data_IF_840561791698
#
_entry.id   IF_840561791698
#
_cell.length_a   1.000
_cell.length_b   1.000
_cell.length_c   1.000
_cell.angle_alpha   90.00
_cell.angle_beta   90.00
_cell.angle_gamma   90.00
#
_symmetry.space_group_name_H-M   'P 1'
#
loop_
_entity.id
_entity.type
_entity.pdbx_description
1 polymer ?
#
# COMPACT_ATOMS: atom_id res chain seq x y z
N UNK A 1 -12.94 16.54 -28.17
CA UNK A 1 -13.46 15.07 -27.53
C UNK A 1 -13.27 15.59 -25.74
N UNK A 2 -11.97 15.80 -24.90
CA UNK A 2 -11.60 16.22 -23.68
C UNK A 2 -12.30 17.40 -23.55
N UNK A 3 -12.14 18.62 -24.26
CA UNK A 3 -12.79 19.68 -23.47
C UNK A 3 -14.19 19.40 -23.53
N UNK A 4 -14.88 18.74 -24.62
CA UNK A 4 -16.23 18.52 -23.84
C UNK A 4 -16.67 17.95 -22.68
N UNK A 5 -15.52 17.46 -22.25
CA UNK A 5 -16.14 16.20 -20.97
C UNK A 5 -15.47 16.99 -20.06
N UNK A 6 -14.62 17.84 -20.15
CA UNK A 6 -14.24 18.74 -18.70
C UNK A 6 -15.45 20.38 -18.55
N UNK A 7 -15.72 20.44 -19.87
CA UNK A 7 -17.23 21.50 -19.66
C UNK A 7 -18.34 20.71 -18.42
N UNK A 8 -18.70 19.42 -19.12
CA UNK A 8 -19.88 19.31 -18.85
C UNK A 8 -19.38 18.48 -17.12
N UNK A 9 -18.26 18.25 -16.88
CA UNK A 9 -17.89 17.67 -15.27
C UNK A 9 -17.90 19.22 -14.75
N UNK A 10 -17.55 20.33 -15.08
CA UNK A 10 -17.50 21.71 -14.42
C UNK A 10 -18.95 22.27 -14.46
N UNK A 11 -19.97 21.91 -15.35
CA UNK A 11 -21.23 22.14 -14.96
C UNK A 11 -21.72 21.15 -13.87
N UNK A 12 -21.66 19.96 -14.19
CA UNK A 12 -22.01 18.99 -12.84
C UNK A 12 -21.82 19.33 -11.58
N UNK A 13 -20.36 19.90 -11.29
CA UNK A 13 -19.91 20.32 -9.50
C UNK A 13 -20.54 21.89 -9.46
N UNK A 14 -20.77 22.90 -10.65
CA UNK A 14 -21.73 23.78 -10.24
C UNK A 14 -22.79 23.32 -9.42
N UNK A 15 -24.32 22.95 -10.67
CA UNK A 15 -24.76 22.18 -10.03
C UNK A 15 -25.19 21.71 -8.85
N UNK A 16 -24.24 21.20 -8.19
CA UNK A 16 -23.95 20.49 -7.31
C UNK A 16 -23.06 21.21 -5.71
N UNK A 17 -23.36 22.28 -6.15
CA UNK A 17 -22.55 23.64 -5.11
C UNK A 17 -21.18 23.07 -4.84
N UNK A 18 -20.27 22.44 -5.54
CA UNK A 18 -18.95 22.08 -5.07
C UNK A 18 -18.26 23.09 -5.51
N UNK A 19 -17.55 23.29 -4.36
CA UNK A 19 -16.67 24.85 -4.53
C UNK A 19 -14.87 24.77 -4.37
N UNK A 20 -14.89 23.36 -3.91
CA UNK A 20 -13.60 23.25 -3.70
C UNK A 20 -13.15 22.19 -4.43
N UNK A 21 -11.55 22.33 -4.46
CA UNK A 21 -10.80 21.18 -5.43
C UNK A 21 -11.23 19.39 -5.51
N UNK A 22 -11.63 19.04 -5.66
CA UNK A 22 -12.22 17.64 -5.80
C UNK A 22 -11.13 16.83 -6.72
N UNK A 23 -10.78 15.55 -6.29
CA UNK A 23 -10.57 13.88 -6.78
C UNK A 23 -11.68 13.40 -7.67
N UNK A 24 -11.43 13.18 -8.44
CA UNK A 24 -12.76 12.56 -9.26
C UNK A 24 -11.97 11.58 -10.21
N UNK A 25 -12.96 10.40 -9.84
CA UNK A 25 -12.78 9.16 -10.27
C UNK A 25 -13.90 9.12 -11.41
N UNK A 26 -13.31 8.39 -12.84
CA UNK A 26 -13.86 8.53 -13.88
C UNK A 26 -14.47 6.63 -13.82
N UNK A 27 -15.47 6.51 -13.35
CA UNK A 27 -15.98 5.31 -13.16
C UNK A 27 -15.90 4.19 -14.55
N UNK A 28 -16.35 4.41 -15.75
CA UNK A 28 -15.68 4.10 -17.03
C UNK A 28 -14.43 3.80 -17.11
N UNK A 29 -13.74 4.56 -16.87
CA UNK A 29 -12.37 4.67 -17.23
C UNK A 29 -11.69 3.51 -15.82
N UNK A 30 -12.50 3.61 -14.87
CA UNK A 30 -11.67 2.70 -13.44
C UNK A 30 -12.17 1.17 -14.06
N UNK A 31 -13.44 0.82 -14.83
CA UNK A 31 -14.07 -0.34 -14.98
C UNK A 31 -13.36 -1.09 -16.22
N UNK A 32 -12.97 -0.03 -17.32
CA UNK A 32 -12.10 -0.71 -18.40
C UNK A 32 -10.52 -0.92 -17.89
N UNK A 33 -9.90 -0.16 -16.67
CA UNK A 33 -8.67 -0.49 -16.36
C UNK A 33 -8.28 -1.62 -15.63
N UNK A 34 -9.43 -1.89 -14.93
CA UNK A 34 -9.57 -3.10 -14.05
C UNK A 34 -9.80 -4.21 -15.03
N UNK A 35 -10.56 -4.35 -15.88
CA UNK A 35 -10.83 -5.46 -17.04
C UNK A 35 -9.55 -5.70 -17.47
N UNK A 36 -8.64 -4.50 -18.17
CA UNK A 36 -7.21 -4.77 -18.59
C UNK A 36 -6.20 -5.70 -17.81
N UNK A 37 -6.43 -5.51 -16.79
CA UNK A 37 -5.26 -5.97 -15.34
C UNK A 37 -6.04 -7.41 -15.17
N UNK A 38 -7.47 -7.84 -15.01
CA UNK A 38 -8.17 -8.71 -14.46
C UNK A 38 -7.14 -9.68 -15.95
N UNK A 39 -7.65 -9.81 -17.25
CA UNK A 39 -7.23 -10.16 -18.48
C UNK A 39 -5.33 -10.60 -18.14
N UNK A 40 -4.89 -9.51 -17.90
CA UNK A 40 -3.56 -9.56 -17.89
C UNK A 40 -3.33 -10.58 -17.01
N UNK A 41 -3.42 -11.07 -15.70
CA UNK A 41 -3.71 -12.02 -14.25
C UNK A 41 -4.07 -13.14 -15.21
N UNK A 42 -5.07 -13.37 -15.80
CA UNK A 42 -5.06 -14.67 -16.33
C UNK A 42 -4.38 -14.89 -17.17
N UNK A 43 -3.62 -14.57 -17.93
CA UNK A 43 -2.37 -14.91 -18.07
C UNK A 43 -1.45 -15.44 -17.51
N UNK A 44 -1.33 -14.71 -16.46
CA UNK A 44 -0.09 -14.62 -15.34
C UNK A 44 -0.87 -15.46 -14.24
N UNK A 45 -1.32 -16.48 -14.03
CA UNK A 45 -1.44 -16.82 -12.78
C UNK A 45 -0.84 -17.10 -11.49
N UNK A 46 0.40 -17.20 -11.96
CA UNK A 46 1.43 -17.53 -10.93
C UNK A 46 1.67 -16.04 -10.38
N UNK A 47 1.62 -14.93 -10.80
CA UNK A 47 1.46 -13.68 -9.96
C UNK A 47 0.02 -13.25 -8.96
N UNK A 48 0.92 -12.99 -8.02
CA UNK A 48 -0.16 -12.32 -7.19
C UNK A 48 0.12 -10.73 -7.01
N UNK A 49 -1.26 -10.33 -7.45
CA UNK A 49 -0.99 -8.41 -7.40
C UNK A 49 -1.05 -8.12 -6.25
N UNK A 50 -0.85 -7.05 -6.08
CA UNK A 50 -0.35 -6.10 -4.66
C UNK A 50 -0.76 -4.48 -5.30
N UNK A 51 -1.96 -4.26 -4.43
CA UNK A 51 -1.94 -2.85 -4.54
C UNK A 51 -1.54 -1.80 -3.86
N UNK A 52 -0.80 -1.07 -4.34
CA UNK A 52 0.13 0.22 -3.91
C UNK A 52 -0.46 1.42 -3.59
N UNK A 53 -0.74 1.23 -1.93
CA UNK A 53 -1.35 2.67 -1.13
C UNK A 53 -0.84 3.86 -1.33
N UNK A 54 -0.33 4.65 -2.11
CA UNK A 54 0.94 5.57 -2.03
C UNK A 54 -0.17 6.61 -3.14
N UNK A 55 -0.18 7.02 -3.63
CA UNK A 55 -0.62 8.15 -4.49
C UNK A 55 -2.67 8.39 -4.49
N UNK A 56 -3.07 7.36 -4.11
CA UNK A 56 -4.46 7.31 -3.80
C UNK A 56 -5.16 6.41 -2.52
N UNK A 57 -4.62 7.05 -1.65
CA UNK A 57 -4.87 5.87 -0.05
C UNK A 57 -7.07 6.52 -0.01
N UNK A 58 -7.38 6.06 -0.83
CA UNK A 58 -8.92 6.14 -0.92
C UNK A 58 -9.56 4.86 -0.18
N UNK A 59 -9.36 4.72 0.81
CA UNK A 59 -10.45 3.09 1.22
C UNK A 59 -11.49 2.55 0.47
N UNK A 60 -12.42 3.24 0.25
CA UNK A 60 -13.25 2.87 -0.53
C UNK A 60 -13.17 2.46 -1.70
N UNK A 61 -12.05 2.96 -2.76
CA UNK A 61 -11.25 2.45 -3.87
C UNK A 61 -10.45 1.45 -3.77
N UNK A 62 -9.79 1.17 -2.45
CA UNK A 62 -9.35 -0.10 -2.60
C UNK A 62 -9.90 -1.03 -2.01
N UNK A 63 -11.68 -0.45 -1.61
CA UNK A 63 -12.09 -2.01 -0.95
C UNK A 63 -12.86 -2.17 -2.56
N UNK A 64 -13.03 -1.69 -3.39
CA UNK A 64 -13.71 -1.94 -4.65
C UNK A 64 -12.45 -2.38 -5.67
N UNK A 65 -11.05 -2.36 -5.68
CA UNK A 65 -9.97 -3.01 -6.29
C UNK A 65 -9.68 -4.41 -5.88
N UNK A 66 -9.99 -4.00 -4.47
CA UNK A 66 -9.65 -5.59 -4.01
C UNK A 66 -10.51 -6.25 -3.81
N UNK A 67 -11.61 -6.46 -3.81
CA UNK A 67 -12.62 -7.27 -4.50
C UNK A 67 -12.75 -8.08 -5.81
N UNK A 68 -12.35 -6.73 -7.47
CA UNK A 68 -12.72 -6.51 -8.18
C UNK A 68 -11.31 -7.60 -8.91
N UNK A 69 -10.05 -7.26 -8.20
CA UNK A 69 -8.72 -8.20 -8.36
C UNK A 69 -8.79 -9.06 -7.35
N UNK A 70 -9.15 -9.73 -6.52
CA UNK A 70 -9.10 -10.57 -5.46
C UNK A 70 -7.98 -11.19 -4.75
N UNK A 71 -7.61 -10.09 -4.26
CA UNK A 71 -6.56 -9.43 -3.65
C UNK A 71 -6.53 -8.49 -2.36
N UNK A 72 -6.09 -9.38 -1.16
CA UNK A 72 -6.15 -8.36 0.26
C UNK A 72 -4.20 -7.66 -0.11
N UNK A 73 -3.63 -7.98 -0.79
CA UNK A 73 -2.07 -7.90 -0.87
C UNK A 73 -2.11 -6.36 -1.00
N UNK A 74 -1.29 -5.35 0.24
CA UNK A 74 -1.03 -3.60 -0.07
C UNK A 74 0.35 -3.59 0.10
N UNK A 75 1.15 -2.93 -1.10
CA UNK A 75 2.42 -1.85 -0.61
C UNK A 75 2.04 -0.48 0.13
N UNK A 76 2.82 -0.19 1.07
CA UNK A 76 2.30 0.72 2.18
C UNK A 76 3.62 1.69 2.23
N UNK A 77 3.57 2.58 2.75
CA UNK A 77 4.57 3.36 2.74
C UNK A 77 4.75 4.24 4.03
N UNK A 78 3.42 4.09 4.60
CA UNK A 78 3.18 5.18 5.93
C UNK A 78 2.20 4.59 6.83
N UNK A 79 2.79 4.80 8.52
CA UNK A 79 2.30 4.16 9.35
C UNK A 79 0.63 4.34 9.37
N UNK A 80 -0.24 5.51 9.66
CA UNK A 80 -1.18 5.20 9.42
C UNK A 80 -2.14 5.08 8.10
N UNK A 81 -1.22 4.47 7.50
CA UNK A 81 -1.91 3.45 6.02
C UNK A 81 -1.88 2.14 6.66
N UNK A 82 -0.97 1.27 7.49
CA UNK A 82 -0.95 0.18 8.23
C UNK A 82 -2.24 -0.03 8.91
N UNK A 83 -2.43 0.89 10.10
CA UNK A 83 -3.71 1.26 10.90
C UNK A 83 -4.82 0.46 9.87
N UNK A 84 -4.89 1.81 8.94
CA UNK A 84 -6.02 1.93 8.15
C UNK A 84 -6.75 0.29 7.30
N UNK A 85 -5.79 0.03 6.71
CA UNK A 85 -5.79 -1.09 6.16
C UNK A 85 -5.72 -2.48 6.93
N UNK A 86 -5.55 -2.37 8.36
CA UNK A 86 -5.66 -3.36 9.04
C UNK A 86 -6.78 -3.66 9.51
N UNK A 87 -7.27 -2.54 9.72
CA UNK A 87 -8.67 -2.22 10.42
C UNK A 87 -9.88 -2.26 9.57
N UNK A 88 -9.61 -2.55 7.96
CA UNK A 88 -10.36 -2.25 7.30
C UNK A 88 -10.43 -3.89 5.97
N UNK A 89 -9.47 -4.73 6.30
CA UNK A 89 -9.17 -5.66 5.69
C UNK A 89 -8.76 -7.00 6.89
N UNK A 90 -9.40 -8.03 6.72
CA UNK A 90 -9.10 -9.00 7.73
C UNK A 90 -8.25 -10.04 7.73
N UNK A 91 -7.62 -10.11 6.13
CA UNK A 91 -6.85 -11.22 5.71
C UNK A 91 -5.21 -10.03 4.78
N UNK A 92 -5.53 -8.78 5.26
CA UNK A 92 -4.22 -8.02 4.86
C UNK A 92 -3.08 -9.06 5.03
N UNK A 93 -2.10 -8.42 3.66
CA UNK A 93 -1.26 -9.04 3.53
C UNK A 93 -0.11 -8.07 2.75
N UNK A 94 0.74 -7.01 3.92
CA UNK A 94 1.19 -5.94 3.80
C UNK A 94 2.77 -6.15 3.28
N UNK A 95 3.22 -5.40 2.29
CA UNK A 95 4.84 -5.13 2.08
C UNK A 95 4.88 -3.20 2.25
N UNK A 96 5.92 -3.24 3.49
CA UNK A 96 6.61 -1.82 3.05
C UNK A 96 7.22 -1.59 2.00
N UNK A 97 6.94 -0.11 1.49
CA UNK A 97 7.66 -0.48 0.30
C UNK A 97 9.15 0.84 0.51
N UNK A 98 9.58 0.92 1.33
CA UNK A 98 10.69 1.62 2.29
C UNK A 98 10.96 1.25 3.40
N UNK A 99 12.08 1.28 4.22
CA UNK A 99 12.54 1.34 5.79
C UNK A 99 12.05 2.09 6.61
N UNK A 100 11.42 1.34 7.96
CA UNK A 100 10.63 2.32 8.31
C UNK A 100 11.08 2.80 9.48
N UNK A 101 11.28 4.23 10.08
CA UNK A 101 11.67 4.40 11.37
C UNK A 101 11.45 3.60 12.28
N UNK A 102 12.60 2.93 12.78
CA UNK A 102 12.92 2.26 14.31
C UNK A 102 11.57 2.36 15.21
N UNK A 103 11.12 3.84 15.96
CA UNK A 103 10.22 4.11 16.62
C UNK A 103 9.34 3.86 16.06
N UNK A 104 8.77 4.21 14.92
CA UNK A 104 7.44 4.35 14.15
C UNK A 104 7.25 2.86 14.27
N UNK A 105 8.32 1.84 13.87
CA UNK A 105 8.01 0.49 14.41
C UNK A 105 7.38 0.37 15.92
N UNK A 106 8.62 0.46 16.83
CA UNK A 106 7.96 0.56 18.20
C UNK A 106 6.59 0.85 18.78
N UNK A 107 6.60 2.17 18.79
CA UNK A 107 5.00 2.84 18.60
C UNK A 107 3.86 1.89 17.90
N UNK A 108 4.12 1.14 16.77
CA UNK A 108 3.16 0.27 16.10
C UNK A 108 2.60 -0.66 17.27
N UNK A 109 3.88 -1.63 17.34
CA UNK A 109 3.24 -2.69 18.71
C UNK A 109 3.48 -2.44 20.16
N UNK A 110 3.95 -1.03 20.64
CA UNK A 110 3.38 -1.01 21.82
C UNK A 110 1.58 -0.06 21.45
N UNK A 111 1.38 0.37 20.72
CA UNK A 111 0.16 0.78 20.78
C UNK A 111 -0.86 -0.41 20.01
N UNK A 112 -0.85 -1.12 19.64
CA UNK A 112 -1.41 -2.42 18.97
C UNK A 112 -1.14 -3.50 18.60
N UNK A 113 -1.39 -3.64 19.96
CA UNK A 113 -1.01 -5.32 20.35
C UNK A 113 -1.49 -6.20 19.66
N UNK A 114 -2.90 -5.84 19.39
CA UNK A 114 -3.63 -6.91 18.81
C UNK A 114 -3.38 -7.41 17.41
N UNK A 115 -2.28 -6.24 16.55
CA UNK A 115 -1.63 -6.93 15.61
C UNK A 115 -0.58 -7.72 15.77
N UNK A 116 0.17 -8.03 16.65
CA UNK A 116 1.63 -8.94 16.70
C UNK A 116 1.61 -10.04 15.93
N UNK A 117 0.44 -10.67 15.09
CA UNK A 117 0.76 -11.77 14.28
C UNK A 117 0.30 -11.22 13.02
N UNK A 118 -0.09 -9.63 12.68
CA UNK A 118 -0.32 -9.17 11.00
C UNK A 118 0.57 -9.89 9.93
N UNK A 119 0.40 -9.91 9.32
CA UNK A 119 1.07 -10.48 7.90
C UNK A 119 1.45 -8.90 7.99
N UNK A 120 3.15 -8.53 8.14
CA UNK A 120 3.90 -7.19 7.81
C UNK A 120 5.03 -7.57 7.43
N UNK A 121 5.14 -6.90 6.36
CA UNK A 121 6.69 -7.57 6.05
C UNK A 121 7.34 -6.21 6.01
N UNK A 122 8.06 -6.01 6.86
CA UNK A 122 8.73 -4.85 7.24
C UNK A 122 10.14 -4.34 6.43
N UNK A 123 10.43 -3.55 5.82
CA UNK A 123 11.49 -3.82 4.65
C UNK A 123 12.97 -2.99 5.58
N UNK A 124 14.34 -3.81 5.25
CA UNK A 124 15.63 -3.58 6.07
C UNK A 124 16.24 -3.47 4.46
N UNK A 125 17.06 -1.98 4.95
CA UNK A 125 17.71 -1.61 4.28
C UNK A 125 19.73 -1.55 4.28
N UNK A 126 19.67 -1.48 5.79
CA UNK A 126 21.21 -1.97 6.43
C UNK A 126 21.48 -2.77 7.40
N UNK A 127 22.48 -3.29 8.05
CA UNK A 127 22.42 -3.90 9.16
C UNK A 127 22.00 -3.51 10.75
N UNK A 128 22.20 -2.20 10.80
CA UNK A 128 21.97 -1.19 11.77
C UNK A 128 20.36 -1.42 11.72
N UNK A 129 19.48 -1.09 11.11
CA UNK A 129 17.98 -1.51 10.56
C UNK A 129 17.95 -2.64 11.30
N UNK A 130 18.18 -3.47 10.74
CA UNK A 130 17.92 -5.00 11.32
C UNK A 130 18.03 -5.56 12.84
N UNK A 131 19.54 -4.91 13.50
CA UNK A 131 19.52 -5.22 14.91
C UNK A 131 18.59 -4.45 15.67
N UNK A 132 17.76 -2.89 15.18
CA UNK A 132 17.10 -2.43 16.08
C UNK A 132 15.59 -3.00 15.77
N UNK A 133 15.03 -3.43 14.50
CA UNK A 133 14.07 -4.84 14.50
C UNK A 133 14.06 -5.69 14.93
N UNK A 134 15.50 -6.21 15.19
CA UNK A 134 15.28 -7.93 15.97
C UNK A 134 15.34 -7.47 17.62
N UNK A 135 15.99 -5.60 18.00
CA UNK A 135 15.37 -5.73 19.61
C UNK A 135 14.21 -5.25 20.13
N UNK A 136 13.27 -4.69 18.44
CA UNK A 136 11.76 -4.57 18.92
C UNK A 136 11.28 -6.13 18.64
N UNK A 137 11.37 -7.25 18.05
CA UNK A 137 10.84 -8.10 18.23
C UNK A 137 10.97 -8.78 19.53
N UNK A 138 12.31 -8.57 19.85
CA UNK A 138 12.65 -9.26 21.49
C UNK A 138 11.91 -8.71 22.48
N UNK A 139 11.63 -7.20 22.26
CA UNK A 139 10.74 -6.57 23.44
C UNK A 139 9.29 -6.78 23.49
N UNK A 140 9.10 -7.42 22.72
CA UNK A 140 7.53 -7.49 22.45
C UNK A 140 7.08 -9.10 21.94
N UNK A 141 8.16 -9.77 22.61
CA UNK A 141 8.33 -11.33 22.34
C UNK A 141 7.47 -11.56 20.73
N UNK A 142 7.55 -10.74 19.62
CA UNK A 142 6.96 -11.39 18.10
C UNK A 142 7.97 -11.45 16.83
N UNK A 143 7.69 -12.05 16.24
CA UNK A 143 8.26 -12.63 14.60
C UNK A 143 7.76 -11.36 13.76
N UNK A 144 8.86 -10.67 13.36
CA UNK A 144 8.60 -9.81 12.51
C UNK A 144 9.17 -10.37 11.25
N UNK A 145 8.53 -10.46 9.87
CA UNK A 145 8.46 -11.12 8.82
C UNK A 145 9.36 -9.67 7.90
N UNK A 146 10.64 -9.62 7.58
CA UNK A 146 11.82 -8.83 7.14
C UNK A 146 11.62 -9.33 5.35
N UNK A 147 12.23 -8.23 5.18
CA UNK A 147 12.27 -8.40 3.29
C UNK A 147 13.78 -6.93 2.96
N UNK A 148 14.67 -7.64 2.91
CA UNK A 148 15.67 -6.83 2.37
C UNK A 148 15.88 -5.88 1.40
N UNK A 149 16.11 -4.91 1.12
CA UNK A 149 16.21 -3.98 -0.06
C UNK A 149 17.21 -4.49 -0.73
N UNK A 150 17.38 -4.23 -2.19
CA UNK A 150 18.51 -4.34 -2.57
C UNK A 150 18.58 -3.17 -3.88
N UNK A 151 19.51 -2.63 -3.65
CA UNK A 151 19.89 -1.49 -4.87
C UNK A 151 19.98 -2.01 -6.03
N UNK A 152 19.15 -2.41 -7.31
CA UNK A 152 19.34 -2.58 -8.42
C UNK A 152 19.39 -1.45 -9.55
N UNK A 153 19.81 -0.42 -9.14
CA UNK A 153 20.14 0.57 -9.82
C UNK A 153 19.24 1.95 -9.94
N UNK A 154 18.73 2.36 -8.88
CA UNK A 154 17.77 3.17 -8.17
C UNK A 154 18.52 4.54 -7.51
N UNK A 155 19.43 3.56 -6.54
CA UNK A 155 20.25 4.21 -6.00
C UNK A 155 19.26 5.02 -4.71
N UNK A 156 18.76 4.55 -4.05
CA UNK A 156 17.86 5.41 -3.23
C UNK A 156 18.08 4.99 -1.60
N UNK A 157 18.24 3.74 -2.00
CA UNK A 157 18.28 3.03 -0.24
C UNK A 157 18.90 1.09 -0.80
N UNK A 158 18.91 0.49 0.17
CA UNK A 158 19.23 -1.05 -0.30
C UNK A 158 20.13 -1.40 -0.12
N UNK A 159 20.87 -2.38 0.11
CA UNK A 159 22.23 -3.22 -0.07
C UNK A 159 22.50 -3.00 -1.29
N UNK A 160 23.68 -3.35 -1.50
CA UNK A 160 24.87 -3.24 -2.86
C UNK A 160 24.74 -4.74 -2.92
N UNK A 161 24.36 -5.98 -3.91
CA UNK A 161 24.37 -6.93 -3.88
C UNK A 161 25.90 -7.34 -3.87
N UNK A 162 26.12 -8.41 -3.08
CA UNK A 162 27.07 -9.38 -2.61
C UNK A 162 28.96 -8.82 -2.85
N UNK A 163 29.12 -8.20 -1.71
CA UNK A 163 30.82 -8.32 -1.13
C UNK A 163 30.47 -8.39 0.65
#
# INVERSE_FOLDING_TARGET
MLDYFFKQLNLDLKKQGIATPQLIVDEAALKQNIQHVQVRLTHAQHLKPRLVVKSLACLDLLKLLSEQINTQRFMLFHQPHIIAILENFAEADILLGKPMPAQAVHHFYEQHSQWSDAKIQWLVDTTQRLKQYLEIAQAYSICLQMNIEIDVGLHRGGVQSSQ
#
